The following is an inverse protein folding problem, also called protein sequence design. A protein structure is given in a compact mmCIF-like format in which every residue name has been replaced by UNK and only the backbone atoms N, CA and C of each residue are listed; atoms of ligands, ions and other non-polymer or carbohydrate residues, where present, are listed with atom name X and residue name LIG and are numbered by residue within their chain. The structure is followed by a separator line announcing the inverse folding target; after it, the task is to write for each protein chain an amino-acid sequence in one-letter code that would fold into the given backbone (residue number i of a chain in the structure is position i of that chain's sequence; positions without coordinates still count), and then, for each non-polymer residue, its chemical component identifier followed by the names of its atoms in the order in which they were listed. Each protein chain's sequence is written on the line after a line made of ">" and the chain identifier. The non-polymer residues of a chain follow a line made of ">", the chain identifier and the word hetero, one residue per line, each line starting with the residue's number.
data_IF_756970813436
#
_entry.id   IF_756970813436
#
_cell.length_a   1.000
_cell.length_b   1.000
_cell.length_c   1.000
_cell.angle_alpha   90.00
_cell.angle_beta   90.00
_cell.angle_gamma   90.00
#
_symmetry.space_group_name_H-M   'P 1'
#
loop_
_entity.id
_entity.type
_entity.pdbx_description
1 polymer ?
#
# COMPACT_ATOMS: atom_id res chain seq x y z
N UNK A 1 7.09 13.43 27.01
CA UNK A 1 6.74 12.11 26.32
C UNK A 1 6.76 12.38 24.80
N UNK A 2 6.44 11.57 23.94
CA UNK A 2 6.38 11.60 23.00
C UNK A 2 5.17 12.58 21.98
N UNK A 3 4.84 13.18 21.73
CA UNK A 3 4.66 14.25 20.62
C UNK A 3 3.93 13.86 19.49
N UNK A 4 4.74 13.04 18.75
CA UNK A 4 4.46 12.97 17.47
C UNK A 4 5.34 11.54 16.86
N UNK A 5 4.45 10.53 16.39
CA UNK A 5 5.50 9.46 15.58
C UNK A 5 4.99 9.23 14.67
N UNK A 6 6.11 9.58 13.67
CA UNK A 6 5.49 9.66 11.97
C UNK A 6 5.62 7.40 11.59
N UNK A 7 4.34 7.57 10.84
CA UNK A 7 4.41 5.94 10.16
C UNK A 7 4.21 6.13 8.91
N UNK A 8 5.44 5.85 7.77
CA UNK A 8 5.26 5.33 6.64
C UNK A 8 6.25 4.77 6.17
N UNK A 9 7.08 4.91 4.67
CA UNK A 9 7.65 4.18 3.79
C UNK A 9 7.04 2.67 3.31
N UNK A 10 5.61 2.38 4.36
CA UNK A 10 4.99 1.06 3.39
C UNK A 10 3.92 1.62 4.09
N UNK A 11 2.93 0.30 3.40
CA UNK A 11 1.28 0.52 3.96
C UNK A 11 1.51 0.11 5.74
N UNK A 12 0.31 0.38 6.45
CA UNK A 12 0.54 0.38 7.97
C UNK A 12 -1.02 -0.06 8.01
N UNK A 13 -0.83 -1.59 8.54
CA UNK A 13 -2.44 -1.55 8.74
C UNK A 13 -3.41 -1.01 9.55
N UNK A 14 -4.66 -0.34 9.10
CA UNK A 14 -5.28 0.22 9.68
C UNK A 14 -5.70 -0.44 11.36
N UNK A 15 -5.90 -1.67 11.60
CA UNK A 15 -5.80 -1.91 13.04
C UNK A 15 -4.96 -1.46 13.62
N UNK A 16 -2.82 -2.03 13.22
CA UNK A 16 -2.24 -1.28 13.91
C UNK A 16 -2.41 -0.15 14.27
N UNK A 17 -2.62 0.65 13.42
CA UNK A 17 -2.70 2.71 13.73
C UNK A 17 -3.61 2.39 14.56
N UNK A 18 -4.89 1.84 15.04
CA UNK A 18 -5.90 1.81 15.91
C UNK A 18 -5.37 1.26 16.89
N UNK A 19 -4.45 0.15 17.07
CA UNK A 19 -3.83 -0.16 18.55
C UNK A 19 -3.29 0.30 18.99
N UNK A 20 -2.05 0.87 18.54
CA UNK A 20 -1.16 2.15 18.38
C UNK A 20 -1.92 3.10 19.51
N UNK A 21 -3.05 3.77 18.81
CA UNK A 21 -3.47 4.99 19.41
C UNK A 21 -4.54 4.96 20.60
N UNK A 22 -5.11 3.27 20.65
CA UNK A 22 -5.73 3.00 21.32
C UNK A 22 -4.31 2.47 22.65
N UNK A 23 -3.15 2.36 22.65
CA UNK A 23 -2.13 2.79 23.64
C UNK A 23 -1.60 4.16 23.91
N UNK A 24 -2.11 4.84 23.42
CA UNK A 24 -1.89 6.34 23.54
C UNK A 24 -0.25 6.75 23.01
N UNK A 25 -0.03 5.83 21.98
CA UNK A 25 0.84 6.38 21.00
C UNK A 25 0.44 7.63 19.61
N UNK A 26 1.02 8.42 19.91
CA UNK A 26 0.22 9.87 18.91
C UNK A 26 1.35 9.58 17.11
N UNK A 27 0.63 8.44 16.80
CA UNK A 27 1.07 7.57 15.63
C UNK A 27 0.44 8.80 14.37
N UNK A 28 0.84 9.45 13.74
CA UNK A 28 0.57 10.06 12.64
C UNK A 28 1.02 9.60 10.84
N UNK A 29 0.13 8.60 10.25
CA UNK A 29 0.43 8.09 8.83
C UNK A 29 1.14 9.41 7.83
N UNK A 30 1.75 8.81 7.20
CA UNK A 30 2.44 9.89 5.91
C UNK A 30 2.88 9.14 4.94
N UNK A 31 2.71 9.59 3.74
CA UNK A 31 3.04 9.77 2.11
C UNK A 31 4.21 10.12 1.89
N UNK A 32 5.14 9.30 1.35
CA UNK A 32 5.98 10.13 0.64
C UNK A 32 7.19 9.30 0.22
N UNK A 33 7.53 9.98 -1.16
CA UNK A 33 8.64 9.46 -1.65
C UNK A 33 10.39 9.78 -1.76
N UNK A 34 11.11 9.09 -2.33
CA UNK A 34 12.49 9.59 -2.54
C UNK A 34 12.51 10.87 -4.04
N UNK A 35 12.02 10.22 -4.67
CA UNK A 35 11.78 11.93 -5.76
C UNK A 35 10.80 13.20 -5.22
N UNK A 36 10.07 13.29 -4.30
CA UNK A 36 9.91 14.12 -3.37
C UNK A 36 10.44 14.72 -2.41
N UNK A 37 11.86 13.87 -2.27
CA UNK A 37 12.76 14.24 -0.89
C UNK A 37 12.14 13.70 0.41
N UNK A 38 11.16 13.62 0.82
CA UNK A 38 10.52 12.70 1.76
C UNK A 38 9.22 12.95 1.70
N UNK A 39 8.23 13.38 2.46
CA UNK A 39 7.10 13.58 2.88
C UNK A 39 5.90 14.11 1.76
N UNK A 40 4.99 13.80 1.03
CA UNK A 40 4.30 14.31 0.51
C UNK A 40 2.94 14.99 1.08
N UNK A 41 2.63 14.05 1.91
CA UNK A 41 0.91 14.33 2.74
C UNK A 41 1.01 13.38 4.26
N UNK A 42 0.81 13.96 5.23
CA UNK A 42 0.81 13.69 6.68
C UNK A 42 -0.19 13.99 7.11
N UNK A 43 -0.74 13.17 8.39
CA UNK A 43 -2.03 13.27 9.18
C UNK A 43 -1.37 14.27 10.57
N UNK A 44 -2.11 14.83 10.92
CA UNK A 44 -2.17 15.58 11.95
C UNK A 44 -1.95 14.88 12.85
N UNK A 45 -0.75 15.21 14.33
CA UNK A 45 -1.27 14.29 15.45
C UNK A 45 -2.60 14.11 15.81
N UNK A 46 -3.03 13.02 16.46
CA UNK A 46 -4.43 12.80 16.82
C UNK A 46 -4.83 13.93 17.99
N UNK A 47 -5.74 13.63 18.23
CA UNK A 47 -6.81 14.50 19.76
C UNK A 47 -7.10 13.46 20.42
N UNK A 48 -6.50 13.69 21.84
CA UNK A 48 -6.83 12.99 22.74
C UNK A 48 -7.96 12.03 22.69
N UNK A 49 -7.95 10.47 23.26
CA UNK A 49 -9.21 10.15 22.82
C UNK A 49 -9.23 9.48 21.38
N UNK A 50 -8.55 9.82 20.21
CA UNK A 50 -8.80 9.30 19.22
C UNK A 50 -8.76 7.69 18.33
N UNK A 51 -9.55 7.01 18.26
CA UNK A 51 -9.46 6.06 17.46
C UNK A 51 -9.19 5.76 16.44
N UNK A 52 -9.31 6.69 15.76
CA UNK A 52 -8.57 6.79 14.04
C UNK A 52 -7.85 7.41 13.86
N UNK A 53 -6.56 7.20 12.68
CA UNK A 53 -5.92 8.03 12.28
C UNK A 53 -6.62 9.40 11.46
N UNK A 54 -5.76 10.34 11.43
CA UNK A 54 -6.88 11.72 10.57
C UNK A 54 -6.27 11.48 9.57
N UNK A 55 -6.89 11.79 8.47
CA UNK A 55 -6.63 11.84 6.97
C UNK A 55 -5.05 12.90 6.63
N UNK A 56 -4.07 12.28 5.89
CA UNK A 56 -3.26 12.59 5.32
C UNK A 56 -3.49 14.15 4.51
N UNK A 57 -3.19 15.26 4.81
CA UNK A 57 -3.17 16.41 4.19
C UNK A 57 -1.56 16.71 3.19
N UNK A 58 -1.99 17.02 2.33
CA UNK A 58 -0.90 17.74 1.97
C UNK A 58 -0.04 18.37 2.44
N UNK A 59 1.70 18.26 2.37
CA UNK A 59 2.30 19.15 3.12
C UNK A 59 2.20 21.14 2.68
N UNK A 60 2.71 21.61 3.69
CA UNK A 60 2.75 23.10 3.19
C UNK A 60 3.65 23.05 2.11
N UNK A 61 2.93 23.33 0.76
CA UNK A 61 3.76 24.13 -0.60
C UNK A 61 3.97 22.97 -1.67
N UNK A 62 3.49 21.48 -1.09
CA UNK A 62 3.06 20.58 -1.93
C UNK A 62 1.67 20.58 -2.26
N UNK A 63 1.40 20.47 -3.46
CA UNK A 63 0.14 20.03 -4.38
C UNK A 63 0.20 18.90 -4.61
N UNK A 64 -1.00 17.72 -4.40
CA UNK A 64 -1.68 16.63 -4.46
C UNK A 64 -2.46 16.81 -5.91
N UNK A 65 -2.83 16.12 -6.74
CA UNK A 65 -3.95 15.78 -7.88
C UNK A 65 -3.80 14.07 -8.22
N UNK A 66 -5.02 13.92 -8.44
CA UNK A 66 -5.27 12.42 -8.68
C UNK A 66 -5.60 12.24 -10.28
N UNK A 67 -5.07 11.38 -10.64
CA UNK A 67 -4.86 11.49 -12.55
C UNK A 67 -6.08 10.27 -12.96
N UNK A 68 -7.25 10.03 -13.58
CA UNK A 68 -7.67 8.62 -14.47
C UNK A 68 -7.75 8.54 -15.54
N UNK A 69 -7.80 8.25 -15.94
CA UNK A 69 -7.98 7.79 -17.37
C UNK A 69 -9.05 8.69 -17.96
N UNK A 70 -9.65 9.63 -17.40
CA UNK A 70 -10.65 10.43 -17.72
C UNK A 70 -9.98 12.01 -17.56
N UNK A 71 -8.88 11.99 -17.67
CA UNK A 71 -8.74 13.06 -16.70
C UNK A 71 -8.44 13.51 -15.31
N UNK A 72 -8.69 14.88 -14.18
CA UNK A 72 -8.62 14.39 -13.29
C UNK A 72 -9.64 13.95 -12.35
N UNK A 73 -9.46 13.16 -11.43
CA UNK A 73 -10.01 12.28 -11.01
C UNK A 73 -11.36 13.59 -9.63
N UNK A 74 -12.27 12.96 -9.68
CA UNK A 74 -13.23 13.30 -8.60
C UNK A 74 -13.00 13.00 -7.18
N UNK A 75 -13.09 13.52 -5.88
CA UNK A 75 -13.42 12.99 -4.68
C UNK A 75 -13.72 11.20 -4.31
N UNK A 76 -12.76 10.74 -3.97
CA UNK A 76 -13.42 9.59 -3.88
C UNK A 76 -12.81 8.07 -4.91
N UNK A 77 -12.38 9.05 -5.89
CA UNK A 77 -12.42 8.12 -7.26
C UNK A 77 -10.53 8.44 -7.24
N UNK A 78 -10.12 6.60 -7.21
CA UNK A 78 -8.90 6.32 -7.50
C UNK A 78 -8.18 6.69 -8.76
N UNK A 79 -7.24 7.04 -9.18
CA UNK A 79 -6.07 7.12 -9.72
C UNK A 79 -4.73 7.43 -9.17
N UNK A 80 -3.43 7.97 -10.75
CA UNK A 80 -2.35 8.02 -10.25
C UNK A 80 -2.50 9.70 -9.47
N UNK A 81 -1.63 9.19 -8.13
CA UNK A 81 -0.90 10.14 -7.57
C UNK A 81 -0.07 11.03 -8.01
N UNK A 82 -0.47 12.51 -8.45
CA UNK A 82 0.57 13.29 -9.24
C UNK A 82 0.90 14.72 -8.02
N UNK A 83 2.30 14.65 -7.91
CA UNK A 83 2.61 15.73 -6.78
C UNK A 83 3.26 16.65 -7.67
N UNK A 84 3.10 17.90 -7.18
CA UNK A 84 3.83 19.49 -7.80
C UNK A 84 4.56 19.96 -6.47
N UNK A 85 5.73 20.40 -6.40
CA UNK A 85 5.73 21.48 -5.26
C UNK A 85 7.46 21.52 -5.15
N UNK A 86 8.23 22.36 -4.40
CA UNK A 86 9.29 22.63 -4.30
C UNK A 86 10.26 21.28 -3.67
N UNK A 87 9.92 20.21 -3.06
CA UNK A 87 10.35 19.31 -3.09
C UNK A 87 10.99 18.30 -3.38
N UNK A 88 10.03 18.95 -4.94
CA UNK A 88 9.82 17.54 -6.24
C UNK A 88 11.37 17.33 -7.13
N UNK A 89 12.01 16.29 -6.99
CA UNK A 89 13.20 16.45 -7.26
C UNK A 89 13.71 16.83 -9.23
N UNK A 90 14.64 17.37 -9.48
CA UNK A 90 14.94 17.94 -10.53
C UNK A 90 15.14 16.80 -11.70
N UNK A 91 15.30 15.52 -11.20
CA UNK A 91 15.39 14.24 -12.10
C UNK A 91 16.26 13.29 -11.36
N UNK A 92 16.30 12.00 -12.21
CA UNK A 92 17.26 10.88 -11.73
C UNK A 92 18.74 11.20 -12.28
N UNK A 93 19.98 11.02 -11.91
CA UNK A 93 21.21 11.22 -11.98
C UNK A 93 21.43 10.41 -13.28
N UNK A 94 21.99 11.02 -14.70
CA UNK A 94 22.04 10.13 -15.89
C UNK A 94 20.98 9.66 -16.45
N UNK A 95 19.81 9.43 -16.28
CA UNK A 95 19.27 9.19 -16.36
C UNK A 95 18.06 9.90 -16.86
N UNK A 96 17.97 10.62 -18.03
CA UNK A 96 17.02 11.62 -19.04
C UNK A 96 15.73 11.11 -19.35
N UNK A 97 15.86 9.72 -20.07
CA UNK A 97 15.19 8.97 -20.25
C UNK A 97 13.72 8.72 -18.95
N UNK A 98 13.91 8.38 -17.67
CA UNK A 98 13.24 8.08 -16.41
C UNK A 98 12.86 9.65 -16.38
N UNK A 99 13.93 10.50 -16.22
CA UNK A 99 13.77 11.29 -16.06
C UNK A 99 12.22 12.54 -16.81
N UNK A 100 11.95 12.05 -18.05
CA UNK A 100 11.04 12.67 -18.69
C UNK A 100 9.80 11.78 -18.43
N UNK A 101 9.96 10.37 -18.44
CA UNK A 101 8.85 9.67 -18.00
C UNK A 101 7.59 10.23 -16.61
N UNK A 102 8.99 10.35 -15.55
CA UNK A 102 8.50 11.01 -14.65
C UNK A 102 7.88 11.95 -14.31
N UNK A 103 8.82 13.06 -14.73
CA UNK A 103 8.53 14.54 -14.51
C UNK A 103 7.72 15.21 -15.61
N UNK A 104 6.47 15.32 -15.96
CA UNK A 104 5.69 15.76 -17.12
C UNK A 104 4.72 16.75 -16.65
N UNK A 105 4.66 17.37 -17.68
CA UNK A 105 3.72 18.98 -17.68
C UNK A 105 3.62 19.39 -16.25
N UNK A 106 5.03 19.56 -15.53
CA UNK A 106 4.84 20.39 -14.26
C UNK A 106 5.11 19.19 -12.85
N UNK A 107 4.29 18.41 -13.19
CA UNK A 107 4.13 17.17 -12.18
C UNK A 107 5.36 16.15 -12.18
N UNK A 108 5.29 15.50 -10.56
CA UNK A 108 5.81 14.06 -10.78
C UNK A 108 4.71 13.24 -10.60
N UNK A 109 4.90 12.41 -11.50
CA UNK A 109 4.16 11.21 -11.70
C UNK A 109 4.79 9.99 -10.79
N UNK A 110 4.02 9.90 -9.41
CA UNK A 110 4.86 8.80 -8.78
C UNK A 110 4.71 7.23 -8.97
N UNK A 111 3.51 6.99 -9.96
CA UNK A 111 3.06 5.77 -10.11
C UNK A 111 2.56 4.76 -8.91
N UNK A 112 2.13 5.71 -8.11
CA UNK A 112 1.33 5.14 -6.93
C UNK A 112 -0.59 5.78 -6.98
N UNK A 113 -1.16 4.90 -6.45
CA UNK A 113 -2.70 4.87 -7.03
C UNK A 113 -3.47 5.37 -5.38
N UNK A 114 -4.20 6.12 -5.40
CA UNK A 114 -4.79 7.07 -4.55
C UNK A 114 -6.09 7.53 -4.94
N UNK A 115 -6.55 8.36 -3.43
CA UNK A 115 -7.63 8.77 -4.30
C UNK A 115 -7.38 10.35 -3.15
N UNK A 116 -7.67 11.57 -3.61
CA UNK A 116 -8.53 12.38 -2.21
C UNK A 116 -9.86 12.01 -1.88
N UNK A 117 -10.31 12.23 -0.57
CA UNK A 117 -11.50 12.07 -0.43
C UNK A 117 -12.15 14.03 -0.38
N UNK A 118 -13.48 13.99 0.13
CA UNK A 118 -14.28 15.52 0.25
C UNK A 118 -13.17 16.53 0.88
N UNK A 119 -12.68 16.14 1.52
CA UNK A 119 -12.17 17.76 2.73
C UNK A 119 -10.83 17.00 1.93
N UNK A 120 -10.09 16.70 1.17
CA UNK A 120 -8.81 16.88 0.53
C UNK A 120 -8.10 15.60 1.19
N UNK A 121 -7.76 14.72 1.94
CA UNK A 121 -7.35 13.98 2.17
C UNK A 121 -6.82 13.09 1.61
N UNK A 122 -5.90 12.67 1.54
CA UNK A 122 -4.92 11.98 0.64
C UNK A 122 -5.10 10.14 1.22
N UNK A 123 -5.77 9.51 0.32
CA UNK A 123 -5.63 8.04 0.31
C UNK A 123 -4.81 6.97 -0.48
N UNK A 124 -3.81 6.88 -0.42
CA UNK A 124 -2.81 5.51 -0.64
C UNK A 124 -3.60 4.12 -0.67
N UNK A 125 -3.90 3.96 -1.92
CA UNK A 125 -3.98 2.22 -2.14
C UNK A 125 -3.36 1.47 -2.60
N UNK A 126 -2.36 1.90 -3.38
CA UNK A 126 -1.24 0.87 -3.77
C UNK A 126 -0.41 1.64 -5.23
N UNK A 127 0.79 0.31 -5.18
CA UNK A 127 1.48 0.94 -6.44
C UNK A 127 0.62 0.54 -7.77
N UNK A 128 0.90 1.26 -8.90
CA UNK A 128 0.61 1.13 -10.09
C UNK A 128 1.16 -0.39 -10.70
N UNK A 129 2.44 -0.61 -10.56
CA UNK A 129 2.81 -1.99 -11.05
C UNK A 129 2.48 -3.35 -10.13
N UNK A 130 1.91 -2.64 -8.65
CA UNK A 130 1.77 -3.56 -8.03
C UNK A 130 0.34 -4.05 -8.13
N UNK A 131 -0.73 -3.38 -8.72
CA UNK A 131 -2.10 -3.65 -9.39
C UNK A 131 -2.76 -4.91 -9.87
N UNK A 132 -3.33 -5.57 -9.23
CA UNK A 132 -3.65 -6.86 -9.86
C UNK A 132 -4.87 -6.86 -10.64
N UNK A 133 -4.82 -6.67 -11.95
CA UNK A 133 -6.07 -6.92 -13.01
C UNK A 133 -6.54 -8.18 -12.85
N UNK A 134 -8.06 -8.81 -12.69
CA UNK A 134 -7.84 -9.71 -12.23
C UNK A 134 -9.69 -10.10 -13.05
N UNK A 135 -10.16 -10.59 -13.84
CA UNK A 135 -11.57 -10.86 -14.69
C UNK A 135 -11.70 -9.61 -14.74
N UNK A 136 -10.58 -8.41 -15.34
CA UNK A 136 -11.21 -6.94 -15.38
C UNK A 136 -11.42 -6.12 -14.23
N UNK A 137 -11.53 -6.67 -13.09
CA UNK A 137 -11.27 -5.88 -11.73
C UNK A 137 -10.00 -5.56 -11.66
N UNK A 138 -9.89 -4.33 -10.82
CA UNK A 138 -8.81 -4.14 -10.00
C UNK A 138 -8.39 -4.33 -8.31
N UNK A 139 -7.43 -4.93 -8.17
CA UNK A 139 -7.52 -5.34 -6.72
C UNK A 139 -6.04 -4.99 -6.23
N UNK A 140 -6.18 -4.39 -5.51
CA UNK A 140 -4.77 -3.84 -4.71
C UNK A 140 -4.31 -4.69 -3.26
N UNK A 141 -3.31 -5.51 -3.65
CA UNK A 141 -2.72 -6.09 -3.28
C UNK A 141 -2.77 -5.60 -1.27
N UNK A 142 -2.26 -4.39 -0.75
CA UNK A 142 -2.17 -3.93 0.24
C UNK A 142 -3.69 -4.06 1.14
N UNK A 143 -4.95 -3.86 0.12
CA UNK A 143 -6.17 -4.11 1.10
C UNK A 143 -6.24 -5.77 1.37
N UNK A 144 -5.63 -6.57 0.84
CA UNK A 144 -5.93 -7.97 1.09
C UNK A 144 -4.96 -8.01 1.90
N UNK A 145 -3.95 -7.96 1.99
CA UNK A 145 -2.44 -8.20 2.87
C UNK A 145 -2.89 -7.56 4.41
N UNK A 146 -3.23 -6.20 4.29
CA UNK A 146 -3.90 -5.32 6.06
C UNK A 146 -5.28 -6.76 6.42
N UNK A 147 -6.33 -6.70 5.65
CA UNK A 147 -6.94 -8.14 5.79
C UNK A 147 -6.41 -9.72 6.60
N UNK A 148 -5.76 -10.11 5.62
CA UNK A 148 -4.85 -10.65 6.05
C UNK A 148 -4.33 -11.12 7.53
N UNK A 149 -3.25 -9.44 7.62
CA UNK A 149 -2.73 -9.29 9.08
C UNK A 149 -3.45 -9.25 10.03
N UNK A 150 -5.20 -9.16 9.58
CA UNK A 150 -5.98 -9.03 11.29
C UNK A 150 -6.04 -10.45 11.74
N UNK A 151 -6.14 -11.75 11.38
CA UNK A 151 -5.79 -12.98 11.31
C UNK A 151 -4.36 -13.14 12.41
N UNK A 152 -5.10 -13.97 13.79
CA UNK A 152 -4.08 -13.91 14.76
C UNK A 152 -3.60 -14.83 14.52
N UNK A 153 -3.59 -15.39 13.57
CA UNK A 153 -2.55 -17.29 13.35
C UNK A 153 -1.56 -16.24 12.20
N UNK A 154 -1.82 -15.00 11.60
CA UNK A 154 -0.95 -14.50 10.45
C UNK A 154 0.00 -13.58 11.14
N UNK A 155 1.75 -13.68 10.90
CA UNK A 155 2.49 -12.44 11.01
C UNK A 155 3.00 -11.75 10.29
N UNK A 156 2.89 -12.46 8.99
CA UNK A 156 3.32 -11.63 7.81
C UNK A 156 2.25 -12.22 6.25
N UNK A 157 1.67 -11.23 5.46
CA UNK A 157 1.51 -11.42 4.57
C UNK A 157 1.55 -10.12 2.76
N UNK A 158 2.06 -11.61 2.21
CA UNK A 158 2.45 -10.49 0.76
C UNK A 158 1.67 -10.92 -0.29
N UNK A 159 1.01 -10.72 -0.83
CA UNK A 159 0.10 -10.55 -2.09
C UNK A 159 0.55 -10.32 -3.91
N UNK A 160 0.07 -11.40 -4.36
CA UNK A 160 0.47 -10.86 -5.95
C UNK A 160 -0.20 -11.52 -6.93
N UNK A 161 -0.04 -10.91 -8.00
CA UNK A 161 -1.01 -11.88 -9.31
C UNK A 161 -0.32 -12.48 -10.00
N UNK A 162 -0.78 -13.89 -10.42
CA UNK A 162 0.20 -15.20 -11.28
C UNK A 162 -0.68 -15.10 -12.45
N UNK A 163 -0.12 -15.08 -13.57
CA UNK A 163 -0.89 -15.30 -14.96
C UNK A 163 -1.87 -16.31 -14.77
N UNK A 164 -2.77 -16.30 -15.16
CA UNK A 164 -4.06 -17.07 -15.17
C UNK A 164 -5.25 -16.80 -16.55
N UNK A 165 -5.20 -18.05 -17.59
CA UNK A 165 -5.59 -17.56 -18.51
C UNK A 165 -7.37 -17.19 -18.96
N UNK A 166 -7.87 -17.60 -18.03
CA UNK A 166 -9.40 -17.15 -17.87
C UNK A 166 -9.62 -15.70 -17.17
N UNK A 167 -8.95 -15.38 -15.97
CA UNK A 167 -8.59 -13.88 -15.74
C UNK A 167 -7.95 -12.86 -15.77
N UNK A 168 -6.87 -13.29 -16.44
CA UNK A 168 -5.87 -12.25 -16.63
C UNK A 168 -4.51 -12.76 -15.58
N UNK A 169 -5.17 -11.99 -14.59
CA UNK A 169 -4.32 -12.53 -13.78
C UNK A 169 -5.14 -12.91 -12.20
N UNK A 170 -4.52 -14.03 -11.35
CA UNK A 170 -5.48 -14.92 -10.42
C UNK A 170 -4.42 -14.15 -8.83
N UNK A 171 -5.05 -14.05 -8.20
CA UNK A 171 -4.69 -13.52 -6.84
C UNK A 171 -4.34 -14.18 -5.88
N UNK A 172 -3.13 -14.37 -5.50
CA UNK A 172 -2.21 -15.66 -4.47
C UNK A 172 -1.87 -14.64 -3.47
N UNK A 173 -2.19 -15.47 -2.40
CA UNK A 173 -1.69 -15.06 -1.06
C UNK A 173 -0.17 -15.68 -0.46
N UNK A 174 0.71 -15.30 -0.10
CA UNK A 174 1.83 -15.84 0.22
C UNK A 174 1.82 -15.47 2.00
N UNK A 175 1.57 -16.23 3.14
CA UNK A 175 1.61 -16.18 4.04
C UNK A 175 2.13 -16.15 5.50
N UNK A 176 3.11 -15.85 6.53
CA UNK A 176 4.04 -16.36 7.02
C UNK A 176 3.14 -16.59 8.30
N UNK A 177 3.53 -17.57 9.10
CA UNK A 177 2.38 -18.05 10.07
C UNK A 177 3.00 -17.25 11.57
N UNK A 178 1.94 -17.16 12.40
CA UNK A 178 2.91 -16.82 13.85
C UNK A 178 3.35 -17.78 14.49
N UNK A 179 4.16 -18.05 15.63
CA UNK A 179 4.73 -19.16 16.02
C UNK A 179 3.43 -19.44 17.16
N UNK A 180 3.31 -21.28 16.92
CA UNK A 180 2.66 -21.85 17.54
C UNK A 180 1.14 -21.92 16.72
N UNK A 181 1.20 -21.27 15.60
CA UNK A 181 0.03 -21.47 15.19
C UNK A 181 -0.01 -22.38 13.84
N UNK A 182 -1.45 -22.79 13.13
CA UNK A 182 -1.17 -23.77 12.24
C UNK A 182 -2.41 -23.40 11.16
N UNK A 183 -2.57 -22.29 10.48
CA UNK A 183 -4.36 -21.93 10.10
C UNK A 183 -4.21 -22.47 8.60
N UNK A 184 -5.20 -23.23 8.63
CA UNK A 184 -5.68 -24.05 7.34
C UNK A 184 -5.58 -22.78 6.30
N UNK A 185 -5.66 -23.15 4.69
CA UNK A 185 -6.18 -22.52 3.76
C UNK A 185 -7.64 -21.67 3.56
N UNK A 186 -8.53 -22.87 4.10
CA UNK A 186 -9.88 -22.10 4.15
C UNK A 186 -10.17 -21.77 5.02
N UNK A 187 -9.36 -21.52 6.38
CA UNK A 187 -10.03 -20.68 7.20
C UNK A 187 -9.13 -19.38 6.94
N UNK A 188 -8.13 -18.93 6.26
CA UNK A 188 -7.86 -18.12 6.02
C UNK A 188 -8.49 -17.18 4.68
N UNK A 189 -9.25 -18.11 4.24
CA UNK A 189 -10.34 -18.02 3.28
C UNK A 189 -11.68 -17.39 3.44
N UNK A 190 -12.29 -18.40 4.75
CA UNK A 190 -12.99 -17.82 5.08
C UNK A 190 -13.04 -16.30 5.61
N UNK A 191 -12.20 -15.83 6.36
CA UNK A 191 -11.54 -14.55 6.91
C UNK A 191 -11.62 -13.50 5.63
N UNK A 192 -11.05 -14.00 5.11
CA UNK A 192 -11.14 -12.99 4.10
C UNK A 192 -12.50 -12.49 3.34
N UNK A 193 -13.42 -14.09 3.26
CA UNK A 193 -14.39 -14.10 2.51
C UNK A 193 -15.55 -13.03 3.15
N UNK A 194 -15.28 -12.37 4.22
CA UNK A 194 -16.37 -11.97 5.30
C UNK A 194 -16.09 -10.53 5.43
N UNK A 195 -14.70 -10.06 4.80
CA UNK A 195 -14.45 -8.82 5.03
C UNK A 195 -13.83 -7.84 3.50
N UNK A 196 -13.48 -9.10 2.14
CA UNK A 196 -13.33 -9.04 0.71
C UNK A 196 -14.63 -8.83 0.02
N UNK A 197 -14.77 -8.10 -1.35
CA UNK A 197 -15.62 -8.42 -2.08
C UNK A 197 -15.11 -9.97 -2.76
N UNK A 198 -15.97 -10.70 -3.76
CA UNK A 198 -15.33 -12.13 -4.27
C UNK A 198 -14.44 -11.75 -4.80
N UNK A 199 -13.73 -10.93 -6.03
CA UNK A 199 -13.21 -10.81 -6.90
C UNK A 199 -11.91 -10.47 -6.40
N UNK A 200 -11.88 -9.54 -4.87
CA UNK A 200 -10.48 -9.30 -4.47
C UNK A 200 -9.88 -10.55 -3.54
N UNK A 201 -10.85 -11.57 -3.16
CA UNK A 201 -10.33 -12.47 -2.33
C UNK A 201 -9.31 -13.40 -2.68
N UNK A 202 -8.05 -13.92 -2.35
CA UNK A 202 -6.86 -14.67 -2.99
C UNK A 202 -7.82 -16.21 -3.13
N UNK A 203 -7.29 -16.52 -4.38
CA UNK A 203 -7.99 -18.16 -4.86
C UNK A 203 -6.94 -19.37 -4.77
N UNK A 204 -5.69 -18.43 -4.10
CA UNK A 204 -4.57 -19.15 -3.77
C UNK A 204 -3.97 -19.03 -2.06
N UNK A 205 -3.38 -19.59 -1.51
CA UNK A 205 -2.74 -19.04 -0.08
C UNK A 205 -1.31 -20.43 -0.02
N UNK A 206 -0.28 -19.73 -0.16
CA UNK A 206 0.74 -20.17 0.42
C UNK A 206 1.37 -19.98 1.16
N UNK A 207 2.20 -20.98 2.44
CA UNK A 207 2.64 -20.74 3.29
C UNK A 207 4.30 -21.05 2.99
N UNK A 208 4.56 -19.66 3.85
CA UNK A 208 6.05 -19.73 3.64
C UNK A 208 6.68 -19.29 4.90
N UNK A 209 8.12 -19.25 5.11
CA UNK A 209 9.10 -18.79 6.39
C UNK A 209 9.12 -17.79 6.51
N UNK A 210 8.94 -17.11 5.37
CA UNK A 210 9.60 -15.65 5.10
C UNK A 210 9.20 -14.93 4.12
N UNK A 211 9.21 -13.42 3.74
CA UNK A 211 8.45 -12.51 2.80
C UNK A 211 9.71 -11.82 2.62
N UNK A 212 9.90 -11.87 0.85
CA UNK A 212 11.08 -11.36 0.29
C UNK A 212 11.36 -9.48 0.73
N UNK A 213 11.62 -9.07 1.72
CA UNK A 213 11.93 -7.72 1.83
C UNK A 213 13.71 -7.05 1.66
N UNK A 214 13.34 -5.44 1.01
CA UNK A 214 14.26 -4.89 1.06
C UNK A 214 14.91 -4.45 2.01
N UNK A 215 16.50 -3.83 2.44
CA UNK A 215 16.88 -3.28 3.41
C UNK A 215 16.19 -2.49 4.20
N UNK A 216 15.41 -1.78 3.73
CA UNK A 216 14.64 -1.03 4.37
C UNK A 216 13.03 -1.52 4.78
N UNK A 217 12.91 -3.25 4.79
CA UNK A 217 12.01 -4.18 5.44
C UNK A 217 10.51 -3.50 4.26
N UNK A 218 10.62 -2.90 3.11
CA UNK A 218 9.62 -3.23 2.47
C UNK A 218 9.47 -4.24 1.50
N UNK A 219 8.13 -4.69 1.42
CA UNK A 219 7.94 -6.26 0.62
C UNK A 219 8.43 -5.88 -1.26
N UNK A 220 8.74 -6.38 -1.64
CA UNK A 220 9.36 -6.99 -2.84
C UNK A 220 8.38 -8.03 -3.84
N UNK A 221 6.95 -7.20 -3.61
CA UNK A 221 6.33 -8.33 -4.41
C UNK A 221 6.31 -8.98 -6.10
N UNK A 222 7.87 -8.21 -6.40
CA UNK A 222 8.14 -8.93 -7.84
C UNK A 222 8.94 -10.34 -8.12
N UNK A 223 9.55 -10.64 -6.54
CA UNK A 223 9.46 -12.01 -6.34
C UNK A 223 8.56 -13.35 -5.33
N UNK A 224 7.52 -12.47 -5.82
CA UNK A 224 6.40 -13.36 -4.97
C UNK A 224 5.62 -13.79 -6.52
N UNK A 225 6.72 -14.79 -7.30
CA UNK A 225 6.69 -16.07 -7.86
C UNK A 225 5.76 -17.80 -7.68
N UNK A 226 5.17 -18.17 -8.81
CA UNK A 226 4.82 -19.42 -8.78
C UNK A 226 5.90 -20.37 -8.02
N UNK A 227 7.17 -20.20 -8.12
CA UNK A 227 8.32 -20.99 -7.57
C UNK A 227 8.10 -20.21 -5.82
N UNK A 228 7.96 -18.98 -5.71
CA UNK A 228 8.62 -18.37 -4.42
C UNK A 228 8.13 -19.42 -3.53
N UNK A 229 8.90 -19.92 -2.85
CA UNK A 229 8.98 -21.20 -1.67
C UNK A 229 9.30 -20.21 -0.01
N UNK A 230 9.55 -19.01 -0.14
CA UNK A 230 10.15 -18.77 1.17
C UNK A 230 11.58 -19.07 1.57
N UNK A 231 12.19 -18.03 1.62
CA UNK A 231 14.03 -17.84 2.35
C UNK A 231 14.20 -16.91 2.32
N UNK A 232 15.63 -16.33 2.90
CA UNK A 232 16.74 -15.16 3.03
C UNK A 232 17.26 -14.92 2.07
N UNK A 233 17.06 -16.20 0.88
CA UNK A 233 18.23 -16.02 -0.58
C UNK A 233 17.18 -16.66 -1.80
N UNK A 234 16.55 -16.48 -1.90
CA UNK A 234 14.90 -16.69 -2.63
C UNK A 234 14.91 -15.85 -3.73
#
# INVERSE_FOLDING_TARGET
>A
GLQVVLVGGAAAAPELLARALSAGYPVCPTYGLTEATSQVATAAPPREGAATAMPMLPVRGTEVRILSDHGDAPPGTPGEILVRGPTVMQGYLHDSNATARTLRDGWLHTGDVGYLDDDGGLHVLDRRDDLIVSGGENVYPAEIEAVLLEHPSVMDAGVAGIADPDLGARVVAWVVVAPDASPTAVELQQHCRQRLAGFKQPRTYRFVDALPRNAAGKLQRRLLGPDYAGGPDA
#
